data_IF_570497104881
#
_entry.id   IF_570497104881
#
_cell.length_a   1.000
_cell.length_b   1.000
_cell.length_c   1.000
_cell.angle_alpha   90.00
_cell.angle_beta   90.00
_cell.angle_gamma   90.00
#
_symmetry.space_group_name_H-M   'P 1'
#
loop_
_entity.id
_entity.type
_entity.pdbx_description
1 polymer ?
#
# COMPACT_ATOMS: atom_id res chain seq x y z
N UNK A 1 -16.51 2.01 -6.54
CA UNK A 1 -15.05 1.50 -6.33
C UNK A 1 -13.97 1.00 -4.48
N UNK A 2 -15.07 0.38 -4.53
CA UNK A 2 -14.79 -0.22 -3.19
C UNK A 2 -13.05 -0.66 -3.05
N UNK A 3 -12.86 -1.51 -3.70
CA UNK A 3 -11.72 -1.97 -3.49
C UNK A 3 -10.22 -1.44 -3.40
N UNK A 4 -10.73 -0.69 -4.76
CA UNK A 4 -9.19 0.80 -4.06
C UNK A 4 -8.88 1.15 -3.04
N UNK A 5 -9.89 1.68 -2.25
CA UNK A 5 -10.10 2.36 -0.96
C UNK A 5 -9.15 1.28 0.25
N UNK A 6 -9.85 -0.01 0.25
CA UNK A 6 -9.05 -1.07 0.81
C UNK A 6 -7.82 -1.08 0.87
N UNK A 7 -6.70 -1.07 -0.53
CA UNK A 7 -5.82 -1.11 -0.90
C UNK A 7 -4.94 -0.07 0.26
N UNK A 8 -5.44 1.15 -0.26
CA UNK A 8 -4.76 2.62 0.31
C UNK A 8 -5.02 2.68 1.82
N UNK A 9 -5.75 2.38 2.90
CA UNK A 9 -5.79 1.83 3.45
C UNK A 9 -5.02 0.87 4.18
N UNK A 10 -4.86 -0.43 3.71
CA UNK A 10 -3.81 -1.57 3.75
C UNK A 10 -2.47 -0.94 4.15
N UNK A 11 -2.18 -0.22 3.02
CA UNK A 11 -1.06 0.07 2.39
C UNK A 11 -0.27 1.23 3.28
N UNK A 12 -1.73 2.16 3.81
CA UNK A 12 -1.08 2.98 4.95
C UNK A 12 -0.61 2.68 6.48
N UNK A 13 -1.49 1.28 7.08
CA UNK A 13 -1.31 0.54 7.90
C UNK A 13 0.06 -0.49 8.01
N UNK A 14 -0.14 -1.01 6.95
CA UNK A 14 1.87 -1.35 6.35
C UNK A 14 2.95 -0.99 6.50
N UNK A 15 2.36 0.53 6.21
CA UNK A 15 3.57 1.71 6.08
C UNK A 15 4.31 1.94 7.84
N UNK A 16 3.04 2.00 8.88
CA UNK A 16 3.33 2.74 9.96
C UNK A 16 3.39 1.39 11.16
N UNK A 17 3.44 0.04 10.75
CA UNK A 17 3.67 -0.71 11.12
C UNK A 17 5.08 -1.25 10.74
N UNK A 18 5.25 -1.37 9.88
CA UNK A 18 6.67 -1.34 8.64
C UNK A 18 7.89 -0.92 9.92
N UNK A 19 7.30 0.07 9.71
CA UNK A 19 8.51 1.77 10.47
C UNK A 19 8.55 1.50 11.16
N UNK A 20 7.64 1.30 12.18
CA UNK A 20 7.94 1.29 14.10
C UNK A 20 8.82 -0.01 14.68
N UNK A 21 8.53 -1.43 13.65
CA UNK A 21 9.04 -2.34 14.48
C UNK A 21 10.72 -2.41 14.05
N UNK A 22 11.56 -2.47 15.33
CA UNK A 22 12.67 -2.62 15.82
C UNK A 22 13.12 -4.26 15.17
N UNK A 23 14.28 -5.23 14.98
CA UNK A 23 14.81 -6.20 14.29
C UNK A 23 14.27 -7.20 15.49
N UNK A 24 14.14 -7.07 16.68
CA UNK A 24 13.67 -8.10 17.78
C UNK A 24 12.29 -8.80 17.54
N UNK A 25 11.45 -7.80 17.46
CA UNK A 25 10.19 -7.99 17.27
C UNK A 25 10.00 -8.34 15.95
N UNK A 26 10.64 -8.23 14.61
CA UNK A 26 10.02 -8.64 13.17
C UNK A 26 9.91 -10.17 13.00
N UNK A 27 10.85 -10.73 13.58
CA UNK A 27 10.63 -11.96 13.75
C UNK A 27 9.71 -13.20 14.20
N UNK A 28 9.41 -12.77 15.36
CA UNK A 28 8.39 -12.68 15.85
C UNK A 28 6.85 -12.98 15.01
N UNK A 29 6.55 -11.57 14.58
CA UNK A 29 5.24 -11.61 14.29
C UNK A 29 5.90 -12.13 12.31
N UNK A 30 6.77 -12.16 11.92
CA UNK A 30 7.37 -12.87 10.87
C UNK A 30 6.64 -14.65 11.03
N UNK A 31 7.45 -15.00 11.83
CA UNK A 31 6.50 -16.12 12.04
C UNK A 31 5.19 -16.75 11.47
N UNK A 32 4.56 -15.87 12.25
CA UNK A 32 3.15 -16.04 12.49
C UNK A 32 2.50 -15.58 10.64
N UNK A 33 3.14 -14.63 10.11
CA UNK A 33 2.59 -13.96 9.23
C UNK A 33 2.81 -15.04 7.76
N UNK A 34 4.38 -15.92 8.07
CA UNK A 34 4.21 -17.04 7.23
C UNK A 34 3.89 -18.02 6.82
N UNK A 35 2.91 -18.13 8.06
CA UNK A 35 2.18 -19.23 8.26
C UNK A 35 0.33 -18.78 7.66
N UNK A 36 0.49 -17.68 7.60
CA UNK A 36 -0.46 -17.31 6.89
C UNK A 36 -0.70 -17.42 5.27
N UNK A 37 0.62 -16.57 5.38
CA UNK A 37 1.33 -16.46 3.84
C UNK A 37 1.38 -17.66 3.25
N UNK A 38 1.58 -19.10 3.33
CA UNK A 38 1.31 -20.52 3.26
C UNK A 38 0.20 -20.97 3.03
N UNK A 39 -0.90 -20.16 3.31
CA UNK A 39 -2.46 -20.86 3.08
C UNK A 39 -2.56 -21.23 1.97
N UNK A 40 -3.11 -22.14 1.39
CA UNK A 40 -3.48 -22.32 0.16
C UNK A 40 -4.77 -21.16 -0.38
N UNK A 41 -5.66 -20.92 0.22
CA UNK A 41 -6.56 -19.28 -0.41
C UNK A 41 -5.71 -18.09 -0.63
N UNK A 42 -4.48 -17.91 0.09
CA UNK A 42 -3.62 -17.10 -0.04
C UNK A 42 -2.48 -16.97 -1.02
N UNK A 43 -2.09 -18.00 -1.31
CA UNK A 43 -1.27 -18.33 -2.35
C UNK A 43 -2.24 -18.55 -3.76
N UNK A 44 -3.46 -19.06 -3.60
CA UNK A 44 -4.41 -18.98 -4.79
C UNK A 44 -4.90 -17.28 -5.15
N UNK A 45 -4.94 -16.27 -4.26
CA UNK A 45 -5.01 -14.78 -4.81
C UNK A 45 -4.17 -14.79 -4.97
N UNK A 46 -2.87 -14.65 -4.27
CA UNK A 46 -1.77 -13.87 -4.64
C UNK A 46 -1.18 -14.62 -6.21
N UNK A 47 -1.67 -15.69 -6.93
CA UNK A 47 -1.84 -16.27 -8.01
C UNK A 47 -2.76 -15.13 -8.75
N UNK A 48 -3.88 -15.71 -8.45
CA UNK A 48 -4.86 -14.35 -9.64
C UNK A 48 -4.27 -12.73 -9.59
N UNK A 49 -3.95 -12.68 -8.27
CA UNK A 49 -3.09 -11.07 -8.38
C UNK A 49 -2.03 -11.17 -9.34
N UNK A 50 -1.38 -11.75 -9.15
CA UNK A 50 0.13 -11.94 -9.66
C UNK A 50 -0.31 -12.31 -11.92
N UNK A 51 -1.38 -13.39 -11.77
CA UNK A 51 -2.16 -13.16 -13.42
C UNK A 51 -2.72 -12.01 -14.09
N UNK A 52 -3.11 -11.23 -13.07
CA UNK A 52 -4.03 -10.24 -13.39
C UNK A 52 -2.88 -8.89 -13.75
N UNK A 53 -1.82 -8.97 -12.54
CA UNK A 53 -0.98 -8.00 -12.94
C UNK A 53 0.63 -8.11 -14.16
N UNK A 54 0.42 -9.47 -14.22
CA UNK A 54 0.98 -9.91 -15.75
C UNK A 54 0.46 -9.53 -16.88
N UNK A 55 -0.38 -9.76 -16.79
CA UNK A 55 -1.87 -9.17 -18.29
C UNK A 55 -1.54 -7.89 -18.46
N UNK A 56 -1.74 -7.12 -17.42
CA UNK A 56 -1.61 -5.20 -17.40
C UNK A 56 -0.27 -4.95 -17.25
N UNK A 57 1.05 -5.61 -16.84
CA UNK A 57 2.34 -5.17 -17.39
C UNK A 57 3.01 -5.15 -18.59
N UNK A 58 2.20 -6.54 -19.40
CA UNK A 58 2.24 -6.23 -20.58
C UNK A 58 1.81 -5.07 -21.62
N UNK A 59 0.41 -4.99 -21.14
CA UNK A 59 -0.16 -3.90 -21.79
C UNK A 59 0.16 -2.21 -21.17
N UNK A 60 1.05 -2.14 -20.26
CA UNK A 60 1.25 -0.61 -19.97
C UNK A 60 2.70 -0.59 -20.52
N UNK A 61 2.96 0.64 -21.43
CA UNK A 61 4.31 1.13 -21.99
C UNK A 61 5.51 1.09 -21.07
N UNK A 62 6.62 0.27 -21.59
CA UNK A 62 8.03 0.29 -20.53
C UNK A 62 8.56 1.25 -19.92
N UNK A 63 7.91 2.56 -20.51
CA UNK A 63 8.12 3.84 -19.76
C UNK A 63 7.57 4.08 -18.68
N UNK A 64 6.58 3.81 -18.70
CA UNK A 64 5.72 3.62 -17.06
C UNK A 64 6.55 2.52 -16.04
N UNK A 65 6.54 1.60 -16.36
CA UNK A 65 7.12 0.66 -15.28
C UNK A 65 8.48 0.84 -15.24
N UNK A 66 9.73 1.48 -16.10
CA UNK A 66 11.18 1.78 -15.55
C UNK A 66 11.00 3.25 -14.78
N UNK A 67 9.96 4.19 -14.84
CA UNK A 67 10.01 5.28 -14.35
C UNK A 67 8.96 4.99 -12.40
N UNK A 68 8.33 3.92 -12.67
CA UNK A 68 8.42 3.02 -11.52
C UNK A 68 9.15 2.46 -10.55
N UNK A 69 10.12 1.36 -11.50
CA UNK A 69 10.91 0.81 -10.90
C UNK A 69 12.06 2.00 -10.36
N UNK A 70 12.53 2.72 -11.00
CA UNK A 70 13.21 4.01 -10.42
C UNK A 70 13.25 4.84 -9.08
N UNK A 71 12.02 4.86 -9.00
CA UNK A 71 11.09 6.05 -8.05
C UNK A 71 11.56 4.55 -6.60
N UNK A 72 11.24 3.45 -6.97
CA UNK A 72 11.06 2.62 -5.85
C UNK A 72 12.48 1.74 -5.54
N UNK A 73 13.11 1.64 -6.71
CA UNK A 73 14.44 1.96 -6.25
C UNK A 73 15.48 3.03 -5.60
N UNK A 74 15.36 4.01 -6.33
CA UNK A 74 15.89 5.28 -5.08
C UNK A 74 15.10 5.17 -4.07
N UNK A 75 13.50 5.22 -3.64
CA UNK A 75 13.45 4.96 -2.32
C UNK A 75 14.08 3.53 -1.42
N UNK A 76 14.37 2.55 -1.90
CA UNK A 76 14.93 1.38 -1.49
C UNK A 76 16.60 1.51 -1.49
N UNK A 77 17.13 2.46 -1.96
CA UNK A 77 18.29 2.23 -2.50
C UNK A 77 19.45 2.93 -1.27
N UNK A 78 20.31 2.25 -0.62
CA UNK A 78 21.01 2.60 0.98
C UNK A 78 21.66 3.86 0.86
N UNK A 79 20.66 4.70 1.35
CA UNK A 79 20.95 6.40 1.88
C UNK A 79 20.82 6.61 3.01
N UNK A 80 20.64 7.75 3.83
CA UNK A 80 20.44 8.45 4.70
C UNK A 80 18.56 8.46 4.73
N UNK A 81 17.65 8.77 5.48
CA UNK A 81 16.43 8.56 5.55
C UNK A 81 16.05 10.31 4.42
N UNK A 82 17.11 11.26 4.97
CA UNK A 82 16.68 12.21 4.52
C UNK A 82 17.21 12.20 2.43
N UNK A 83 18.51 11.26 2.07
CA UNK A 83 18.52 11.40 0.84
C UNK A 83 17.78 10.53 0.07
N UNK A 84 16.68 9.47 0.81
CA UNK A 84 15.82 8.55 0.13
C UNK A 84 14.19 9.68 -0.17
N UNK A 85 14.15 11.00 0.94
CA UNK A 85 13.17 11.40 1.02
C UNK A 85 13.36 12.34 0.07
N UNK A 86 14.41 13.27 -0.68
CA UNK A 86 14.67 14.16 -1.07
C UNK A 86 14.51 13.48 -2.79
N UNK A 87 14.77 12.64 -2.87
CA UNK A 87 14.66 11.29 -4.32
C UNK A 87 13.28 11.57 -4.89
N UNK A 88 13.04 10.80 -3.25
CA UNK A 88 11.17 10.68 -3.69
C UNK A 88 10.50 12.73 -3.99
N UNK A 89 10.40 13.26 -2.88
CA UNK A 89 10.29 14.30 -3.57
C UNK A 89 10.27 15.01 -4.56
N UNK A 90 11.95 14.67 -5.37
CA UNK A 90 12.07 15.46 -6.55
C UNK A 90 11.15 14.83 -7.48
N UNK A 91 10.79 13.26 -7.76
CA UNK A 91 10.01 13.06 -8.27
C UNK A 91 8.76 13.05 -8.14
N UNK A 92 7.96 13.50 -7.32
CA UNK A 92 7.09 13.57 -6.52
C UNK A 92 6.56 15.24 -6.71
N UNK A 93 7.62 16.27 -6.96
CA UNK A 93 7.28 17.78 -7.45
C UNK A 93 6.58 17.70 -9.01
N UNK A 94 7.38 16.95 -9.61
CA UNK A 94 7.17 16.84 -11.41
C UNK A 94 5.91 15.74 -11.22
N UNK A 95 5.26 15.30 -10.53
CA UNK A 95 3.92 15.00 -10.60
C UNK A 95 3.02 15.58 -9.59
N UNK A 96 2.82 16.45 -8.86
CA UNK A 96 2.19 17.19 -7.31
C UNK A 96 1.38 17.79 -7.58
N UNK A 97 0.86 18.37 -8.57
CA UNK A 97 -0.80 18.72 -9.20
C UNK A 97 -1.61 17.02 -8.94
N UNK A 98 -1.14 16.28 -9.81
CA UNK A 98 -1.67 15.18 -10.29
C UNK A 98 -2.13 14.23 -8.74
N UNK A 99 -0.77 14.38 -8.44
CA UNK A 99 -0.70 13.66 -7.08
C UNK A 99 -1.56 14.19 -5.76
N UNK A 100 -1.91 15.47 -6.03
CA UNK A 100 -2.47 16.32 -4.87
C UNK A 100 -4.14 16.32 -5.20
N UNK A 101 -4.73 16.57 -6.56
CA UNK A 101 -5.94 15.82 -6.59
C UNK A 101 -6.19 14.33 -6.55
N UNK A 102 -5.44 13.22 -6.94
CA UNK A 102 -5.68 11.64 -6.60
C UNK A 102 -5.38 11.38 -5.22
N UNK A 103 -4.71 12.45 -4.14
CA UNK A 103 -4.27 12.74 -2.98
C UNK A 103 -6.09 12.67 -2.16
N UNK A 104 -6.53 13.86 -2.57
CA UNK A 104 -7.49 14.54 -1.98
C UNK A 104 -8.82 13.78 -2.35
N UNK A 105 -8.87 13.20 -3.80
CA UNK A 105 -10.12 12.07 -4.25
C UNK A 105 -9.33 11.00 -3.35
N UNK A 106 -8.63 10.59 -3.05
CA UNK A 106 -8.79 9.25 -2.48
C UNK A 106 -8.58 9.59 -1.09
N UNK A 107 -8.18 10.90 -0.12
CA UNK A 107 -8.02 10.96 1.36
C UNK A 107 -10.09 11.04 1.50
N UNK A 108 -10.24 11.85 0.57
CA UNK A 108 -12.26 11.81 0.83
C UNK A 108 -12.41 10.11 0.62
N UNK A 109 -12.49 9.22 0.05
CA UNK A 109 -12.86 7.91 0.28
C UNK A 109 -12.36 7.60 1.30
N UNK A 110 -11.12 7.60 1.33
CA UNK A 110 -10.79 6.65 2.88
C UNK A 110 -10.91 7.31 3.74
N UNK A 111 -11.44 8.50 4.08
CA UNK A 111 -12.41 8.92 5.15
C UNK A 111 -14.07 8.67 5.25
N UNK A 112 -14.34 8.31 4.09
CA UNK A 112 -15.73 7.80 4.06
C UNK A 112 -16.12 6.56 4.25
N UNK A 113 -14.80 5.57 3.98
CA UNK A 113 -14.77 4.49 4.49
C UNK A 113 -14.18 4.03 5.84
N UNK A 114 -13.78 5.00 6.18
CA UNK A 114 -13.17 4.80 7.72
C UNK A 114 -14.41 5.66 8.56
N UNK A 115 -15.03 6.37 8.01
CA UNK A 115 -16.65 6.67 8.98
C UNK A 115 -17.69 5.61 8.68
N UNK A 116 -18.14 5.24 7.89
CA UNK A 116 -18.47 3.79 7.71
C UNK A 116 -18.30 2.72 8.47
N UNK A 117 -16.99 2.29 8.47
CA UNK A 117 -16.76 1.45 9.69
C UNK A 117 -16.74 1.58 11.04
N UNK A 118 -16.57 3.21 11.42
CA UNK A 118 -16.73 3.09 12.69
C UNK A 118 -18.43 3.45 13.08
N UNK A 119 -19.29 3.63 12.38
CA UNK A 119 -20.47 3.64 11.83
C UNK A 119 -21.10 2.02 12.28
N UNK A 120 -20.53 1.24 11.59
CA UNK A 120 -20.96 -0.02 11.65
C UNK A 120 -20.55 -1.08 12.80
N UNK A 121 -19.25 -0.44 13.47
CA UNK A 121 -18.92 -0.64 14.91
C UNK A 121 -19.49 -0.38 15.79
N UNK A 122 -20.45 0.75 15.75
CA UNK A 122 -21.00 1.73 16.95
C UNK A 122 -22.05 1.09 17.02
N UNK A 123 -22.66 1.37 15.66
CA UNK A 123 -24.24 0.41 15.46
C UNK A 123 -24.76 -1.25 16.46
N UNK A 124 -23.22 -1.77 15.91
CA UNK A 124 -23.69 -3.09 16.57
C UNK A 124 -23.84 -3.20 18.19
N UNK A 125 -23.22 -2.15 18.93
CA UNK A 125 -23.15 -2.25 20.45
C UNK A 125 -24.45 -1.52 20.57
N UNK A 126 -25.95 -1.86 19.80
CA UNK A 126 -27.51 -1.63 20.36
C UNK A 126 -28.13 -1.95 20.37
N UNK A 127 -28.12 -3.60 20.21
CA UNK A 127 -28.79 -4.50 19.72
C UNK A 127 -28.65 -5.50 21.36
N UNK A 128 -29.20 -5.37 22.71
CA UNK A 128 -29.56 -6.31 23.68
C UNK A 128 -30.95 -6.48 23.30
#
# INVERSE_FOLDING_TARGET
>A
MRGKAGLVVGLAIGYVLGSRAGRERYEQIKGQWLKVWNLGPVQEQVGKVKDFAKSQAMALPSTLWDSAVKVAQAASSKGSAGQKLDAAVQVGKESADDIAKAADTSARAVKDVVDDVIDDATSGQGGA
#
